data_IF_466853974018
#
_entry.id   IF_466853974018
#
_cell.length_a   1.000
_cell.length_b   1.000
_cell.length_c   1.000
_cell.angle_alpha   90.00
_cell.angle_beta   90.00
_cell.angle_gamma   90.00
#
_symmetry.space_group_name_H-M   'P 1'
#
loop_
_entity.id
_entity.type
_entity.pdbx_description
1 polymer ?
#
# COMPACT_ATOMS: atom_id res chain seq x y z
N UNK A 1 -15.21 -14.32 20.52
CA UNK A 1 -13.57 -13.98 19.87
C UNK A 1 -12.62 -13.90 20.89
N UNK A 2 -11.53 -14.76 20.44
CA UNK A 2 -10.61 -14.66 21.23
C UNK A 2 -9.85 -12.65 21.17
N UNK A 3 -9.67 -12.02 22.82
CA UNK A 3 -9.45 -10.55 22.66
C UNK A 3 -8.20 -10.20 21.52
N UNK A 4 -7.16 -11.55 21.23
CA UNK A 4 -6.38 -10.85 20.48
C UNK A 4 -7.13 -10.95 18.61
N UNK A 5 -7.81 -11.82 18.53
CA UNK A 5 -8.81 -11.04 17.26
C UNK A 5 -9.28 -9.62 16.61
N UNK A 6 -10.04 -9.60 18.18
CA UNK A 6 -10.73 -7.56 17.83
C UNK A 6 -10.18 -7.36 17.69
N UNK A 7 -8.45 -7.35 18.35
CA UNK A 7 -7.56 -6.46 18.64
C UNK A 7 -6.46 -6.24 17.39
N UNK A 8 -6.49 -7.74 16.74
CA UNK A 8 -5.73 -7.38 15.28
C UNK A 8 -6.75 -6.52 14.41
N UNK A 9 -7.73 -7.20 14.23
CA UNK A 9 -8.86 -6.55 13.14
C UNK A 9 -8.61 -5.13 13.24
N UNK A 10 -9.04 -4.43 14.25
CA UNK A 10 -9.09 -3.43 14.81
C UNK A 10 -7.94 -2.60 14.13
N UNK A 11 -6.55 -3.28 14.14
CA UNK A 11 -5.63 -2.56 14.26
C UNK A 11 -5.04 -2.18 12.77
N UNK A 12 -5.51 -3.38 11.74
CA UNK A 12 -5.49 -4.09 11.15
C UNK A 12 -6.28 -3.07 9.99
N UNK A 13 -7.86 -2.82 10.27
CA UNK A 13 -8.44 -1.68 9.79
C UNK A 13 -8.21 -0.24 9.61
N UNK A 14 -7.31 -0.32 10.87
CA UNK A 14 -6.83 1.05 11.45
C UNK A 14 -5.53 1.29 10.07
N UNK A 15 -4.72 0.43 10.33
CA UNK A 15 -3.43 0.54 9.30
C UNK A 15 -3.83 0.57 7.64
N UNK A 16 -4.77 -0.29 7.65
CA UNK A 16 -5.35 0.17 5.93
C UNK A 16 -6.13 1.30 5.68
N UNK A 17 -6.54 1.77 6.57
CA UNK A 17 -7.24 3.60 6.51
C UNK A 17 -8.29 3.45 4.77
N UNK A 18 -9.28 2.56 5.35
CA UNK A 18 -10.26 2.04 3.70
C UNK A 18 -10.88 3.47 3.58
N UNK A 19 -9.95 4.35 2.62
CA UNK A 19 -10.87 5.97 2.72
C UNK A 19 -11.81 5.43 0.95
N UNK A 20 -10.86 4.95 0.20
CA UNK A 20 -11.69 4.64 -1.11
C UNK A 20 -11.84 2.99 -1.13
N UNK A 21 -13.03 2.33 -1.29
CA UNK A 21 -13.32 0.83 -1.52
C UNK A 21 -14.38 0.48 -1.80
N UNK A 22 -14.78 -0.02 -2.70
CA UNK A 22 -13.63 -0.17 -3.75
C UNK A 22 -13.33 0.70 -4.66
N UNK A 23 -12.31 0.69 -5.12
CA UNK A 23 -11.61 1.42 -6.18
C UNK A 23 -12.54 1.71 -7.54
N UNK A 24 -12.89 0.30 -7.88
CA UNK A 24 -13.44 -0.03 -9.26
C UNK A 24 -14.97 0.95 -9.44
N UNK A 25 -15.43 1.56 -8.42
CA UNK A 25 -16.75 2.31 -8.77
C UNK A 25 -16.56 3.51 -7.95
N UNK A 26 -15.11 3.88 -7.51
CA UNK A 26 -15.38 5.02 -7.48
C UNK A 26 -15.24 6.52 -8.26
N UNK A 27 -16.06 7.59 -8.14
CA UNK A 27 -15.26 9.03 -8.84
C UNK A 27 -14.04 8.78 -9.76
N UNK A 28 -13.67 9.23 -10.78
CA UNK A 28 -12.24 9.39 -11.51
C UNK A 28 -11.35 10.35 -10.89
N UNK A 29 -10.39 9.98 -10.85
CA UNK A 29 -8.94 10.91 -10.14
C UNK A 29 -7.92 11.29 -10.81
N UNK A 30 -6.97 12.17 -10.58
CA UNK A 30 -6.21 13.03 -11.12
C UNK A 30 -4.85 11.71 -11.42
N UNK A 31 -4.43 11.52 -10.42
CA UNK A 31 -3.41 10.46 -9.88
C UNK A 31 -4.03 8.76 -9.13
N UNK A 32 -3.42 7.81 -9.30
CA UNK A 32 -3.29 6.87 -8.70
C UNK A 32 -1.66 6.36 -8.93
N UNK A 33 -1.49 6.24 -7.40
CA UNK A 33 -0.34 5.69 -7.56
C UNK A 33 -0.27 4.22 -6.60
N UNK A 34 -0.06 3.40 -7.20
CA UNK A 34 0.71 1.87 -6.72
C UNK A 34 2.14 2.20 -6.22
N UNK A 35 2.29 1.59 -4.64
CA UNK A 35 3.58 1.47 -3.94
C UNK A 35 3.24 -0.45 -4.25
N UNK A 36 4.52 -0.78 -4.58
CA UNK A 36 4.67 -2.36 -5.26
C UNK A 36 4.72 -2.84 -3.17
N UNK A 37 4.40 -4.29 -3.52
CA UNK A 37 3.97 -4.73 -2.49
C UNK A 37 3.88 -6.01 -2.86
N UNK A 38 4.28 -7.34 -1.95
CA UNK A 38 3.85 -8.60 -2.21
C UNK A 38 3.04 -9.25 -2.34
N UNK A 39 2.04 -8.59 -2.19
CA UNK A 39 0.08 -8.51 -1.65
C UNK A 39 -0.09 -8.60 -3.23
N UNK A 40 0.01 -8.97 -4.24
CA UNK A 40 -0.15 -9.01 -5.70
C UNK A 40 -1.28 -8.87 -5.94
N UNK A 41 -2.49 -9.19 -5.07
CA UNK A 41 -3.38 -8.94 -5.14
C UNK A 41 -4.11 -7.56 -5.62
N UNK A 42 -3.68 -6.85 -5.14
CA UNK A 42 -3.34 -5.54 -4.97
C UNK A 42 -3.63 -4.56 -6.74
N UNK A 43 -2.12 -4.86 -7.22
CA UNK A 43 -1.98 -5.17 -8.38
C UNK A 43 -3.38 -5.71 -9.43
N UNK A 44 -3.66 -6.93 -9.44
CA UNK A 44 -4.44 -7.59 -9.77
C UNK A 44 -5.52 -6.85 -10.54
N UNK A 45 -6.46 -6.77 -9.14
CA UNK A 45 -7.39 -6.03 -8.91
C UNK A 45 -7.72 -4.28 -9.50
N UNK A 46 -6.41 -3.24 -9.39
CA UNK A 46 -6.00 -1.77 -9.89
C UNK A 46 -6.11 -2.16 -11.32
N UNK A 47 -5.26 -2.84 -11.70
CA UNK A 47 -5.11 -3.06 -13.65
C UNK A 47 -6.21 -3.38 -13.85
N UNK A 48 -6.85 -4.57 -13.43
CA UNK A 48 -8.72 -4.56 -14.11
C UNK A 48 -9.40 -3.46 -13.87
N UNK A 49 -9.85 -3.15 -12.85
CA UNK A 49 -10.32 -1.94 -13.16
C UNK A 49 -9.97 -0.49 -13.85
N UNK A 50 -8.68 -0.08 -14.03
CA UNK A 50 -8.11 0.23 -15.16
C UNK A 50 -8.22 0.22 -16.33
N UNK A 51 -8.39 -0.80 -16.48
CA UNK A 51 -8.37 -1.83 -17.91
C UNK A 51 -10.22 -1.35 -18.08
N UNK A 52 -10.80 -1.66 -17.30
CA UNK A 52 -12.23 -2.18 -17.83
C UNK A 52 -12.94 -0.60 -17.78
N UNK A 53 -12.37 0.64 -16.67
CA UNK A 53 -12.44 1.88 -17.14
C UNK A 53 -11.40 2.63 -16.90
N UNK A 54 -11.08 2.81 -18.30
CA UNK A 54 -10.17 4.25 -18.80
C UNK A 54 -10.42 5.24 -18.63
N UNK A 55 -11.01 6.02 -17.63
CA UNK A 55 -11.28 7.36 -17.60
C UNK A 55 -10.88 7.67 -15.78
N UNK A 56 -11.07 6.23 -15.26
CA UNK A 56 -10.52 6.04 -13.80
C UNK A 56 -9.80 7.01 -13.44
N UNK A 57 -8.43 7.26 -13.79
CA UNK A 57 -7.20 8.32 -13.96
C UNK A 57 -6.48 8.56 -14.94
N UNK A 58 -6.29 10.00 -15.04
CA UNK A 58 -5.28 10.42 -15.50
C UNK A 58 -3.88 10.25 -15.83
N UNK A 59 -3.07 10.06 -14.40
CA UNK A 59 -1.89 9.01 -14.63
C UNK A 59 -1.54 8.22 -13.63
N UNK A 60 -1.62 7.01 -13.90
CA UNK A 60 -0.67 6.01 -13.05
C UNK A 60 0.53 6.42 -12.87
N UNK A 61 0.88 5.70 -11.84
CA UNK A 61 2.38 6.15 -11.07
C UNK A 61 2.73 4.29 -10.70
N UNK A 62 3.28 3.51 -11.07
CA UNK A 62 4.00 2.33 -10.27
C UNK A 62 5.50 3.03 -9.97
N UNK A 63 5.17 3.03 -8.47
CA UNK A 63 6.47 3.22 -7.96
C UNK A 63 6.83 2.05 -6.66
N UNK A 64 8.34 2.16 -6.72
CA UNK A 64 9.54 1.26 -5.96
C UNK A 64 10.61 0.96 -6.43
N UNK A 65 11.87 1.20 -5.73
CA UNK A 65 12.89 0.80 -6.51
C UNK A 65 13.42 -0.70 -5.66
N UNK A 66 14.64 -0.73 -5.43
CA UNK A 66 15.47 -1.56 -4.73
C UNK A 66 15.54 -1.70 -3.75
N UNK A 67 14.59 -2.42 -2.91
CA UNK A 67 14.78 -2.29 -1.09
C UNK A 67 14.80 -3.51 -0.18
N UNK A 68 14.58 -3.51 0.91
CA UNK A 68 14.45 -4.62 2.12
C UNK A 68 12.94 -5.56 1.71
N UNK A 69 12.06 -4.99 1.00
CA UNK A 69 10.51 -5.71 0.65
C UNK A 69 10.73 -6.21 -0.80
N UNK A 70 12.04 -5.93 -1.76
CA UNK A 70 12.22 -6.54 -3.27
C UNK A 70 12.26 -8.11 -3.40
N UNK A 71 13.03 -9.19 -2.39
CA UNK A 71 12.92 -10.56 -2.35
C UNK A 71 11.47 -11.15 -2.31
N UNK A 72 10.91 -10.31 -1.45
CA UNK A 72 9.47 -10.48 -0.99
C UNK A 72 8.26 -10.52 -2.43
N UNK A 73 8.58 -9.41 -2.70
CA UNK A 73 8.08 -9.72 -4.13
C UNK A 73 8.40 -10.43 -5.60
N UNK A 74 9.31 -10.99 -5.19
CA UNK A 74 10.11 -11.63 -6.20
C UNK A 74 9.59 -13.49 -5.42
N UNK A 75 9.71 -13.53 -4.92
CA UNK A 75 8.90 -14.84 -3.91
C UNK A 75 7.20 -14.78 -4.27
N UNK A 76 6.78 -13.87 -3.93
CA UNK A 76 5.27 -13.74 -4.44
C UNK A 76 4.78 -13.90 -5.76
N UNK A 77 5.97 -13.14 -7.10
CA UNK A 77 5.55 -13.47 -7.94
C UNK A 77 5.80 -14.62 -8.85
N UNK A 78 7.11 -15.81 -7.81
CA UNK A 78 7.34 -16.98 -8.04
C UNK A 78 6.50 -18.06 -7.63
N UNK A 79 5.72 -17.74 -6.65
CA UNK A 79 4.54 -18.51 -6.03
C UNK A 79 2.96 -18.34 -6.85
N UNK A 80 3.21 -17.53 -7.33
CA UNK A 80 1.43 -16.59 -7.95
C UNK A 80 1.15 -17.61 -8.73
N UNK A 81 -0.11 -17.98 -8.81
CA UNK A 81 -1.36 -19.18 -9.53
C UNK A 81 -0.60 -18.31 -11.24
N UNK A 82 -0.48 -17.51 -11.06
CA UNK A 82 -1.08 -16.66 -12.44
C UNK A 82 0.23 -16.23 -13.15
N UNK A 83 1.03 -15.49 -12.02
CA UNK A 83 2.21 -14.89 -12.19
C UNK A 83 3.82 -15.65 -12.18
N UNK A 84 3.98 -16.73 -11.89
CA UNK A 84 4.70 -17.74 -11.33
C UNK A 84 5.91 -17.39 -12.89
N UNK A 85 5.47 -17.50 -14.03
CA UNK A 85 5.53 -17.58 -15.09
C UNK A 85 6.70 -15.98 -15.78
N UNK A 86 6.56 -15.13 -15.00
CA UNK A 86 7.37 -13.79 -14.63
C UNK A 86 8.38 -13.75 -13.98
N UNK A 87 8.73 -15.28 -13.21
CA UNK A 87 9.78 -15.26 -12.24
C UNK A 87 10.91 -14.89 -12.56
N UNK A 88 11.53 -15.50 -13.71
CA UNK A 88 12.86 -15.42 -14.50
C UNK A 88 12.82 -13.71 -15.08
N UNK A 89 11.54 -12.88 -15.37
CA UNK A 89 11.65 -11.84 -16.19
C UNK A 89 11.80 -10.94 -14.94
N UNK A 90 11.40 -11.01 -13.55
CA UNK A 90 11.72 -9.85 -12.99
C UNK A 90 12.81 -9.82 -11.63
N UNK A 91 13.39 -10.93 -11.72
CA UNK A 91 14.65 -11.08 -11.05
C UNK A 91 15.70 -9.50 -11.44
N UNK A 92 16.12 -9.42 -9.96
CA UNK A 92 16.78 -8.29 -10.76
C UNK A 92 16.50 -6.82 -10.80
N UNK A 93 14.82 -6.66 -10.85
CA UNK A 93 14.61 -5.79 -11.27
C UNK A 93 14.05 -5.24 -10.47
N UNK A 94 13.91 -3.82 -10.23
CA UNK A 94 12.82 -2.96 -9.67
C UNK A 94 12.19 -2.98 -9.12
N UNK A 95 10.77 -3.05 -7.98
CA UNK A 95 9.80 -3.19 -7.69
C UNK A 95 8.78 -2.77 -8.86
N UNK A 96 8.65 -1.31 -9.21
CA UNK A 96 7.78 -1.03 -9.99
C UNK A 96 8.04 -1.87 -11.44
N UNK A 97 9.63 -1.84 -11.63
CA UNK A 97 9.49 -2.76 -12.95
C UNK A 97 9.16 -4.20 -12.67
N UNK A 98 8.62 -4.63 -11.69
CA UNK A 98 8.05 -5.76 -11.48
C UNK A 98 6.59 -5.78 -11.95
N UNK A 99 5.62 -4.48 -11.32
CA UNK A 99 4.32 -4.60 -11.75
C UNK A 99 4.14 -4.30 -12.96
N UNK A 100 5.05 -3.21 -14.08
CA UNK A 100 5.12 -2.74 -14.99
C UNK A 100 5.07 -4.66 -15.84
N UNK A 101 6.35 -5.47 -15.23
CA UNK A 101 5.91 -6.59 -16.49
C UNK A 101 4.81 -7.54 -15.90
N UNK A 102 4.02 -7.15 -14.91
CA UNK A 102 2.34 -7.79 -14.67
C UNK A 102 1.78 -7.12 -15.80
N UNK A 103 1.92 -5.67 -15.34
CA UNK A 103 0.49 -4.83 -15.75
C UNK A 103 0.77 -5.31 -17.67
N UNK A 104 1.82 -4.89 -18.24
CA UNK A 104 1.93 -5.15 -19.64
C UNK A 104 1.98 -6.84 -20.09
N UNK A 105 1.92 -7.86 -19.41
CA UNK A 105 1.96 -9.20 -19.75
C UNK A 105 0.16 -9.55 -19.32
N UNK A 106 -0.26 -8.96 -18.90
CA UNK A 106 -1.72 -9.32 -18.15
C UNK A 106 -3.11 -8.45 -18.42
N UNK A 107 -2.77 -7.28 -18.94
CA UNK A 107 -3.57 -6.48 -19.28
C UNK A 107 -3.48 -5.26 -19.95
N UNK A 108 -4.63 -5.29 -21.20
CA UNK A 108 -4.70 -4.51 -22.47
C UNK A 108 -4.48 -3.05 -21.61
N UNK A 109 -3.15 -2.59 -21.53
CA UNK A 109 -2.55 -1.35 -21.75
C UNK A 109 -2.84 -0.18 -22.50
N UNK A 110 -3.56 -0.74 -23.93
CA UNK A 110 -4.42 0.45 -24.88
C UNK A 110 -5.46 0.98 -24.25
N UNK A 111 -5.90 -0.12 -23.63
CA UNK A 111 -7.35 0.21 -22.86
C UNK A 111 -7.02 1.47 -21.84
N UNK A 112 -6.09 0.88 -21.28
CA UNK A 112 -5.79 2.28 -20.06
C UNK A 112 -5.23 3.45 -20.81
N UNK A 113 -4.84 3.34 -21.38
CA UNK A 113 -4.30 4.54 -22.07
C UNK A 113 -4.90 5.10 -23.06
N UNK A 114 -6.26 4.29 -23.49
CA UNK A 114 -7.28 5.18 -24.41
C UNK A 114 -8.00 6.70 -24.15
N UNK A 115 -8.12 7.06 -23.24
CA UNK A 115 -8.73 8.20 -22.87
C UNK A 115 -7.78 9.16 -22.14
N UNK A 116 -6.22 8.67 -22.69
CA UNK A 116 -5.24 9.73 -22.10
C UNK A 116 -4.71 9.69 -21.07
N UNK A 117 -4.45 8.34 -20.11
CA UNK A 117 -3.65 7.80 -18.85
C UNK A 117 -2.66 7.35 -19.23
N UNK A 118 -1.50 8.61 -18.83
CA UNK A 118 0.00 8.58 -18.61
C UNK A 118 0.48 7.19 -17.17
N UNK A 119 0.94 6.02 -17.87
CA UNK A 119 1.64 5.37 -16.98
C UNK A 119 3.47 5.78 -16.75
N UNK A 120 3.45 6.40 -15.22
CA UNK A 120 4.84 6.60 -15.19
C UNK A 120 5.62 5.42 -14.08
N UNK A 121 6.97 5.49 -14.40
CA UNK A 121 7.31 4.69 -13.70
C UNK A 121 8.61 5.16 -12.45
N UNK A 122 8.00 4.77 -11.72
CA UNK A 122 9.22 5.53 -10.19
C UNK A 122 9.95 4.19 -10.07
N UNK A 123 11.16 3.99 -10.25
CA UNK A 123 12.00 2.63 -10.03
C UNK A 123 13.25 3.31 -8.92
N UNK A 124 13.39 4.29 -8.63
CA UNK A 124 14.71 4.74 -8.07
C UNK A 124 14.83 4.87 -6.72
N UNK A 125 13.50 4.94 -5.40
CA UNK A 125 13.16 4.93 -3.74
C UNK A 125 13.84 3.30 -3.59
N UNK A 126 14.46 3.36 -2.30
CA UNK A 126 15.14 2.12 -1.68
C UNK A 126 14.43 1.87 -0.62
N UNK A 127 13.64 2.52 -0.33
CA UNK A 127 12.55 2.30 1.04
C UNK A 127 11.39 3.31 1.25
N UNK A 128 9.55 3.05 1.86
CA UNK A 128 8.78 3.50 1.88
C UNK A 128 8.73 4.66 2.21
N UNK A 129 9.21 5.75 2.64
CA UNK A 129 9.83 6.89 3.10
C UNK A 129 10.01 7.52 1.60
N UNK A 130 11.08 7.07 1.08
CA UNK A 130 11.59 7.27 -0.69
C UNK A 130 10.49 7.77 -1.38
N UNK A 131 9.43 6.23 -1.28
CA UNK A 131 8.52 6.20 -2.28
C UNK A 131 7.78 7.74 -2.62
N UNK A 132 7.43 8.31 -1.14
CA UNK A 132 6.51 9.22 -1.72
C UNK A 132 7.57 10.54 -2.26
N UNK A 133 8.74 10.96 -1.91
CA UNK A 133 9.80 11.88 -2.02
C UNK A 133 9.86 11.88 -3.79
N UNK A 134 10.70 10.39 -4.39
CA UNK A 134 10.56 9.86 -5.90
C UNK A 134 9.36 10.34 -6.49
N UNK A 135 8.18 9.82 -5.79
CA UNK A 135 6.99 10.07 -6.76
C UNK A 135 6.54 11.37 -7.00
N UNK A 136 6.62 12.39 -5.95
CA UNK A 136 6.83 13.63 -6.20
C UNK A 136 7.52 14.44 -7.33
N UNK A 137 8.93 14.07 -6.92
CA UNK A 137 10.19 14.13 -8.07
C UNK A 137 9.64 14.14 -10.02
N UNK A 138 9.48 12.69 -9.99
CA UNK A 138 8.79 12.08 -10.71
C UNK A 138 8.19 12.83 -11.64
N UNK A 139 6.55 12.91 -10.71
CA UNK A 139 5.57 14.10 -11.47
C UNK A 139 5.94 15.02 -11.62
N UNK A 140 6.60 16.02 -11.10
CA UNK A 140 7.31 17.13 -11.50
C UNK A 140 7.90 17.19 -12.68
N UNK A 141 8.98 15.98 -12.84
CA UNK A 141 9.56 16.37 -14.28
C UNK A 141 9.10 15.78 -15.23
N UNK A 142 8.33 15.02 -15.34
CA UNK A 142 7.13 14.60 -16.53
C UNK A 142 5.82 15.80 -16.44
N UNK A 143 5.72 16.69 -15.46
CA UNK A 143 5.41 18.05 -15.73
C UNK A 143 3.55 17.87 -15.38
N UNK A 144 3.31 16.61 -14.65
CA UNK A 144 2.12 16.44 -14.16
C UNK A 144 1.86 17.24 -12.95
N UNK A 145 1.02 18.42 -12.82
CA UNK A 145 0.74 19.76 -12.04
C UNK A 145 -0.34 19.55 -11.87
N UNK A 146 -0.97 20.03 -10.63
CA UNK A 146 -2.40 20.84 -10.31
C UNK A 146 -3.01 19.96 -10.15
N UNK A 147 -2.68 18.72 -9.76
CA UNK A 147 -3.52 17.49 -9.49
C UNK A 147 -4.43 18.00 -8.18
N UNK A 148 -5.75 17.85 -8.25
CA UNK A 148 -6.50 17.61 -6.80
C UNK A 148 -6.93 16.51 -6.45
N UNK A 149 -7.10 15.39 -6.69
CA UNK A 149 -7.14 13.99 -6.24
C UNK A 149 -6.22 12.76 -6.51
N UNK A 150 -5.72 12.40 -5.46
CA UNK A 150 -4.54 11.28 -5.52
C UNK A 150 -4.95 10.29 -4.79
N UNK A 151 -4.69 9.04 -4.98
CA UNK A 151 -5.16 7.70 -4.40
C UNK A 151 -3.93 7.21 -4.34
N UNK A 152 -3.31 6.19 -3.01
CA UNK A 152 -2.16 6.04 -2.77
C UNK A 152 -3.06 4.30 -2.29
N UNK A 153 -2.08 3.07 -3.23
CA UNK A 153 -2.78 2.49 -3.02
C UNK A 153 -1.31 1.73 -2.99
N UNK A 154 -1.28 0.77 -1.61
CA UNK A 154 -0.04 0.11 -0.90
C UNK A 154 -0.43 -0.93 -0.23
N UNK A 155 0.42 -2.01 0.28
CA UNK A 155 0.18 -3.18 1.18
C UNK A 155 -0.99 -2.37 2.67
N UNK A 156 -1.84 -3.34 2.96
CA UNK A 156 -2.66 -2.20 3.74
C UNK A 156 -2.16 -2.44 5.22
N UNK A 157 -1.31 -2.68 6.00
CA UNK A 157 -0.72 -2.89 6.73
C UNK A 157 -0.02 -1.52 7.10
N UNK A 158 0.51 -0.84 5.36
CA UNK A 158 1.45 0.31 5.44
C UNK A 158 0.36 1.67 4.67
N UNK A 159 -0.87 1.61 4.76
CA UNK A 159 -1.31 2.31 3.88
C UNK A 159 -1.42 3.42 4.88
N UNK A 160 -1.83 3.64 5.60
CA UNK A 160 -2.00 4.95 6.22
C UNK A 160 -0.61 5.44 6.97
N UNK A 161 0.69 4.64 7.21
CA UNK A 161 2.06 5.48 7.10
C UNK A 161 2.27 5.89 5.79
N UNK A 162 2.07 5.75 4.22
CA UNK A 162 2.43 5.73 3.33
C UNK A 162 1.71 6.96 2.70
N UNK A 163 0.44 7.28 3.48
CA UNK A 163 -0.89 8.25 3.04
C UNK A 163 -0.09 9.47 3.96
N UNK A 164 1.02 9.31 4.75
CA UNK A 164 1.28 10.48 5.72
C UNK A 164 2.19 10.67 5.09
N UNK A 165 3.08 10.37 4.36
CA UNK A 165 4.36 10.42 3.57
C UNK A 165 3.79 10.86 2.62
N UNK A 166 3.29 10.82 1.72
CA UNK A 166 2.99 11.36 0.50
C UNK A 166 2.34 12.81 1.08
N UNK A 167 1.20 13.45 2.02
CA UNK A 167 1.23 14.18 2.37
C UNK A 167 2.09 15.21 2.88
N UNK A 168 2.85 14.87 3.39
CA UNK A 168 4.41 15.32 3.60
C UNK A 168 5.33 15.85 2.39
N UNK A 169 5.54 14.84 1.56
CA UNK A 169 6.17 14.94 0.33
C UNK A 169 5.45 16.09 -0.40
N UNK A 170 4.05 16.13 -0.41
CA UNK A 170 3.32 16.99 -1.35
C UNK A 170 2.81 18.25 -0.61
N UNK A 171 3.64 18.47 0.61
CA UNK A 171 2.80 19.63 2.18
C UNK A 171 2.34 20.71 1.19
N UNK A 172 3.32 21.55 0.27
CA UNK A 172 2.95 22.39 -0.67
C UNK A 172 1.96 22.61 -0.95
N UNK A 173 1.28 21.25 -2.21
CA UNK A 173 0.27 21.08 -2.78
C UNK A 173 -0.88 20.90 -1.81
N UNK A 174 -0.62 20.23 -0.72
CA UNK A 174 -1.79 19.36 -0.34
C UNK A 174 -2.26 20.83 0.53
N UNK A 175 -1.72 22.22 1.06
CA UNK A 175 -1.68 23.16 1.92
C UNK A 175 -1.63 24.08 1.08
N UNK A 176 -1.41 24.53 -0.44
CA UNK A 176 -1.60 25.52 -0.72
C UNK A 176 -2.20 25.35 -2.24
N UNK A 177 -2.38 24.01 -2.85
CA UNK A 177 -3.23 24.03 -3.94
C UNK A 177 -4.49 23.08 -3.40
N UNK A 178 -4.78 22.62 -2.61
CA UNK A 178 -6.09 21.71 -2.28
C UNK A 178 -6.02 20.87 -2.95
N UNK A 179 -4.56 19.97 -2.83
CA UNK A 179 -4.21 18.76 -3.02
C UNK A 179 -4.91 17.82 -2.00
N UNK A 180 -5.50 16.80 -2.53
CA UNK A 180 -6.40 15.74 -1.42
C UNK A 180 -5.88 14.25 -1.69
N UNK A 181 -4.98 13.54 -0.63
CA UNK A 181 -4.42 11.90 -0.83
C UNK A 181 -5.26 11.15 0.11
N UNK A 182 -5.60 10.03 -0.49
CA UNK A 182 -6.59 9.21 0.04
C UNK A 182 -5.59 7.81 -0.28
N UNK A 183 -6.08 6.77 1.12
CA UNK A 183 -5.90 5.63 0.80
C UNK A 183 -6.62 4.59 0.16
N UNK A 184 -6.49 3.72 -0.50
CA UNK A 184 -6.85 3.24 -1.65
C UNK A 184 -6.74 1.39 -1.38
N UNK A 185 -6.82 0.34 -0.11
CA UNK A 185 -6.02 -0.63 0.14
C UNK A 185 -6.06 -1.81 -0.74
N UNK A 186 -7.12 -1.46 -1.66
CA UNK A 186 -8.26 -2.39 -2.37
C UNK A 186 -8.84 -3.66 -1.60
N UNK A 187 -8.36 -4.12 -0.28
CA UNK A 187 -9.11 -5.19 0.87
C UNK A 187 -8.90 -4.41 1.99
N UNK A 188 -9.41 -4.37 3.37
CA UNK A 188 -9.01 -4.60 4.44
C UNK A 188 -8.76 -6.06 4.80
N UNK A 189 -7.68 -6.54 5.54
CA UNK A 189 -7.26 -7.65 6.49
C UNK A 189 -7.97 -8.09 7.37
N UNK A 190 -8.63 -9.15 7.29
CA UNK A 190 -9.16 -9.43 8.86
C UNK A 190 -8.68 -11.05 9.28
N UNK A 191 -8.56 -11.47 10.21
CA UNK A 191 -8.46 -12.49 10.82
C UNK A 191 -9.63 -13.15 11.64
N UNK A 192 -9.89 -14.40 11.16
CA UNK A 192 -10.77 -15.00 12.91
C UNK A 192 -10.25 -16.26 13.68
N UNK A 193 -10.26 -16.67 14.50
CA UNK A 193 -9.92 -17.79 15.34
C UNK A 193 -10.98 -18.95 14.56
N UNK A 194 -10.21 -19.95 14.28
CA UNK A 194 -10.93 -21.18 13.84
C UNK A 194 -10.35 -22.11 14.19
N UNK A 195 -11.00 -23.49 15.81
CA UNK A 195 -10.93 -24.48 16.62
C UNK A 195 -9.26 -23.63 17.38
N UNK A 196 -9.17 -22.07 17.74
CA UNK A 196 -7.70 -21.86 18.32
C UNK A 196 -6.51 -21.72 17.55
N UNK A 197 -6.91 -21.54 15.62
CA UNK A 197 -5.37 -21.22 15.08
C UNK A 197 -6.39 -19.71 14.30
N UNK A 198 -5.41 -19.11 14.82
CA UNK A 198 -5.57 -17.88 13.68
C UNK A 198 -5.44 -18.14 11.90
N UNK A 199 -6.81 -17.32 11.53
CA UNK A 199 -6.82 -17.88 10.14
C UNK A 199 -7.40 -16.48 9.54
N UNK A 200 -7.08 -16.37 7.70
CA UNK A 200 -7.69 -15.15 7.32
C UNK A 200 -9.45 -15.20 7.30
N UNK A 201 -9.54 -14.15 7.61
CA UNK A 201 -11.00 -13.89 7.38
C UNK A 201 -11.84 -12.71 6.27
N UNK A 202 -11.09 -13.23 5.02
CA UNK A 202 -10.89 -12.40 3.57
C UNK A 202 -11.62 -12.92 2.67
N UNK A 203 -12.61 -13.05 1.99
CA UNK A 203 -13.46 -14.14 0.96
C UNK A 203 -12.76 -13.33 -0.55
N UNK A 204 -11.95 -12.01 -0.72
CA UNK A 204 -11.75 -11.32 -2.48
C UNK A 204 -10.43 -11.97 -2.38
N UNK A 205 -9.15 -12.36 -1.31
CA UNK A 205 -7.97 -12.78 -1.54
C UNK A 205 -8.44 -14.26 -1.33
N UNK A 206 -7.17 -14.93 -2.20
CA UNK A 206 -6.27 -16.21 -1.79
C UNK A 206 -5.63 -16.18 -0.87
N UNK A 207 -5.58 -17.09 0.62
CA UNK A 207 -4.63 -16.41 1.36
C UNK A 207 -3.28 -17.36 1.38
N UNK A 208 -2.98 -17.50 -0.16
CA UNK A 208 -1.56 -18.43 -0.31
C UNK A 208 -1.05 -17.03 -0.90
N UNK A 209 -1.99 -16.17 -1.40
CA UNK A 209 -1.33 -14.58 -1.51
C UNK A 209 -1.34 -13.19 -0.84
N UNK A 210 -1.97 -13.72 1.05
CA UNK A 210 -1.55 -12.93 2.03
C UNK A 210 -0.29 -13.31 2.53
N UNK A 211 -0.21 -12.67 3.59
CA UNK A 211 1.00 -12.68 4.29
C UNK A 211 1.13 -14.03 5.35
N UNK A 212 1.96 -14.43 5.34
CA UNK A 212 2.34 -15.09 6.40
C UNK A 212 1.38 -14.99 7.60
N UNK A 213 0.99 -15.57 8.45
CA UNK A 213 -0.27 -14.99 9.96
C UNK A 213 1.18 -14.53 11.06
N UNK A 214 2.36 -14.71 10.86
CA UNK A 214 3.52 -14.66 12.21
C UNK A 214 3.45 -13.42 11.47
N UNK A 215 4.08 -12.98 10.10
CA UNK A 215 4.56 -11.37 8.97
C UNK A 215 3.67 -10.66 9.43
N UNK A 216 1.81 -10.45 9.07
CA UNK A 216 1.35 -10.27 9.35
C UNK A 216 1.58 -9.32 10.66
N UNK A 217 1.12 -10.43 11.82
CA UNK A 217 0.97 -9.34 13.04
C UNK A 217 2.67 -8.50 13.06
N UNK A 218 3.65 -9.03 12.94
CA UNK A 218 5.23 -8.63 13.38
C UNK A 218 5.01 -7.08 12.40
N UNK A 219 4.21 -6.88 10.93
CA UNK A 219 3.90 -5.47 10.70
C UNK A 219 3.12 -4.94 11.33
N UNK A 220 1.63 -5.56 11.78
CA UNK A 220 0.78 -4.41 12.31
C UNK A 220 1.29 -4.01 13.78
N UNK A 221 1.90 -4.62 14.29
CA UNK A 221 2.95 -3.92 15.56
C UNK A 221 3.94 -3.44 15.51
N UNK A 222 4.48 -3.33 14.22
CA UNK A 222 5.59 -2.55 13.58
C UNK A 222 4.98 -1.41 13.45
N UNK A 223 3.73 -1.26 12.49
CA UNK A 223 3.77 0.02 11.96
C UNK A 223 3.07 1.33 13.74
N UNK A 224 1.91 0.57 14.35
CA UNK A 224 1.75 1.66 15.75
C UNK A 224 2.80 2.47 15.85
N UNK A 225 4.17 1.89 16.54
CA UNK A 225 5.10 2.78 16.96
C UNK A 225 5.68 3.68 15.81
N UNK A 226 5.88 3.63 14.89
CA UNK A 226 5.70 4.31 13.31
C UNK A 226 4.96 5.56 13.49
N UNK A 227 3.83 5.30 13.73
CA UNK A 227 2.69 6.25 13.76
C UNK A 227 2.51 7.19 14.64
N UNK A 228 3.00 7.02 15.99
CA UNK A 228 2.72 7.77 16.58
C UNK A 228 3.49 9.10 16.56
N UNK A 229 3.27 10.38 16.90
CA UNK A 229 4.19 11.59 17.11
C UNK A 229 4.65 11.72 18.36
N UNK A 230 5.42 10.86 18.50
CA UNK A 230 6.63 10.93 19.72
C UNK A 230 8.41 11.34 19.25
N UNK A 231 8.97 10.90 20.17
CA UNK A 231 10.16 11.25 19.91
C UNK A 231 11.10 9.57 19.56
N UNK A 232 9.88 9.07 19.38
CA UNK A 232 10.85 7.62 18.64
C UNK A 232 9.48 7.11 17.10
N UNK A 233 8.65 7.84 17.08
CA UNK A 233 7.79 7.82 15.87
C UNK A 233 7.89 8.48 14.57
N UNK A 234 7.21 8.65 13.49
CA UNK A 234 7.71 9.13 12.64
C UNK A 234 7.13 10.52 12.19
N UNK A 235 6.29 11.53 12.99
CA UNK A 235 6.09 12.57 13.09
C UNK A 235 6.84 13.49 13.26
N UNK A 236 6.71 14.82 12.95
CA UNK A 236 6.98 15.83 13.37
C UNK A 236 7.82 15.98 14.67
N UNK A 237 7.44 15.37 15.68
CA UNK A 237 7.81 15.21 17.30
C UNK A 237 9.26 13.85 17.47
N UNK A 238 9.27 13.37 16.14
CA UNK A 238 10.54 12.12 16.35
C UNK A 238 11.45 11.92 14.98
N UNK A 239 10.84 11.59 14.07
CA UNK A 239 12.02 11.20 12.76
C UNK A 239 11.31 12.60 11.78
N UNK A 240 10.46 12.97 11.90
CA UNK A 240 9.70 13.95 10.24
C UNK A 240 9.88 13.12 9.42
N UNK A 241 9.52 12.38 9.19
CA UNK A 241 9.44 11.12 7.94
C UNK A 241 7.54 11.23 6.98
N UNK A 242 7.02 11.23 8.32
CA UNK A 242 5.19 11.37 8.17
C UNK A 242 4.82 13.03 8.55
N UNK A 243 3.67 13.31 8.27
CA UNK A 243 2.42 14.34 8.83
C UNK A 243 2.42 13.79 10.26
N UNK A 244 2.10 14.48 11.43
CA UNK A 244 0.95 14.41 12.52
C UNK A 244 0.34 13.15 12.15
N UNK A 245 -0.22 12.05 12.74
CA UNK A 245 -0.74 11.07 12.97
C UNK A 245 -1.98 10.84 14.03
N UNK A 246 -3.15 10.98 14.12
CA UNK A 246 -3.84 10.97 15.63
C UNK A 246 -3.74 9.75 15.49
N UNK A 247 -3.37 8.74 16.81
CA UNK A 247 -3.36 7.22 17.07
C UNK A 247 -4.33 7.48 17.85
N UNK A 248 -5.76 7.07 18.22
CA UNK A 248 -6.81 6.70 18.91
C UNK A 248 -6.26 5.94 20.17
N UNK A 249 -6.68 6.60 21.35
CA UNK A 249 -6.13 5.57 22.68
C UNK A 249 -6.90 4.11 22.83
N UNK A 250 -7.95 3.62 21.93
CA UNK A 250 -8.20 2.33 21.29
C UNK A 250 -7.14 1.59 20.55
N UNK A 251 -6.65 1.64 19.82
CA UNK A 251 -5.82 1.32 18.67
C UNK A 251 -4.61 1.40 19.93
N UNK A 252 -4.08 2.42 20.85
CA UNK A 252 -2.85 2.30 21.68
C UNK A 252 -3.33 1.15 22.92
N UNK A 253 -4.26 0.63 23.16
CA UNK A 253 -5.03 0.20 23.86
C UNK A 253 -4.85 -1.60 23.38
N UNK A 254 -5.00 -1.77 22.16
CA UNK A 254 -5.27 -2.89 21.33
C UNK A 254 -3.71 -3.71 20.95
N UNK A 255 -3.11 -2.09 20.49
CA UNK A 255 -1.50 -2.77 20.23
C UNK A 255 -1.00 -2.90 21.62
N UNK A 256 -0.94 -2.67 22.81
CA UNK A 256 -0.56 -2.93 24.24
C UNK A 256 -0.75 -4.44 24.59
N UNK A 257 -2.47 -4.73 24.21
CA UNK A 257 -2.75 -6.10 24.69
C UNK A 257 -2.31 -7.04 23.58
N UNK A 258 -1.79 -6.87 22.26
CA UNK A 258 -1.49 -7.67 21.33
C UNK A 258 -0.12 -8.34 21.55
N UNK A 259 0.40 -6.94 21.92
CA UNK A 259 1.97 -7.17 22.05
C UNK A 259 2.24 -7.89 23.25
N UNK A 260 1.64 -7.95 24.52
CA UNK A 260 1.93 -8.79 25.34
C UNK A 260 1.38 -10.47 25.42
N UNK A 261 0.61 -10.84 24.31
CA UNK A 261 0.10 -11.71 23.84
C UNK A 261 1.18 -12.52 22.92
N UNK A 262 1.90 -11.73 22.39
CA UNK A 262 2.70 -12.03 21.37
C UNK A 262 4.05 -11.70 21.13
N UNK A 263 4.45 -11.25 22.04
CA UNK A 263 5.87 -10.47 22.47
C UNK A 263 6.88 -11.53 23.25
N UNK A 264 5.97 -12.27 24.13
CA UNK A 264 6.68 -13.31 24.89
C UNK A 264 7.55 -14.41 24.15
N UNK A 265 7.11 -14.27 22.86
CA UNK A 265 7.96 -15.79 22.05
C UNK A 265 9.25 -15.46 21.30
N UNK A 266 9.76 -14.09 21.08
CA UNK A 266 11.12 -14.05 20.70
C UNK A 266 12.25 -14.52 22.01
#
# INVERSE_FOLDING_TARGET
MSLSVTDVNLLAAFLAHPQILPISTSDPVDCIVICASAVLHQATVLFQALESRPDLTRTLVLCGGIGHSTPLIYDAVSKHPVYHKLADDVLGKPEARVLETILRTHIDVNKITSRGCRILIEDQSTNCGANATRTMELLEKEGVTGLKMMYVVQDPTMSLRTVASFEKAFEKEVTEAGLVVKSAPIFVPRMKNDAGKMTWDVEEVEAEELWDVGRFYDLVNGEIPRLRDDRNGYGPNGKEFIVHVDVPAEIEDAWGRLKEEFGGSR
#
